data_IF_356523727291
#
_entry.id   IF_356523727291
#
_cell.length_a   1.000
_cell.length_b   1.000
_cell.length_c   1.000
_cell.angle_alpha   90.00
_cell.angle_beta   90.00
_cell.angle_gamma   90.00
#
_symmetry.space_group_name_H-M   'P 1'
#
loop_
_entity.id
_entity.type
_entity.pdbx_description
1 polymer ?
#
# COMPACT_ATOMS: atom_id res chain seq x y z
N UNK A 1 -2.57 -24.80 15.30
CA UNK A 1 -1.55 -23.68 14.92
C UNK A 1 -1.75 -22.46 15.07
N UNK A 2 -0.61 -21.69 15.51
CA UNK A 2 -0.38 -20.31 16.28
C UNK A 2 -0.07 -19.31 14.75
N UNK A 3 -0.30 -18.24 14.96
CA UNK A 3 -0.35 -17.37 13.66
C UNK A 3 1.31 -16.54 14.32
N UNK A 4 2.14 -16.09 13.32
CA UNK A 4 3.61 -15.72 13.53
C UNK A 4 2.97 -14.47 13.41
N UNK A 5 2.51 -13.48 14.53
CA UNK A 5 1.95 -12.54 14.95
C UNK A 5 3.01 -11.06 14.51
N UNK A 6 4.15 -11.42 14.95
CA UNK A 6 5.25 -10.38 14.34
C UNK A 6 5.96 -10.47 13.19
N UNK A 7 5.71 -11.56 12.15
CA UNK A 7 5.59 -11.56 11.14
C UNK A 7 4.11 -11.31 9.92
N UNK A 8 3.58 -10.77 11.02
CA UNK A 8 1.96 -10.15 10.04
C UNK A 8 2.08 -8.74 9.94
N UNK A 9 1.97 -7.81 8.73
CA UNK A 9 1.51 -6.61 8.69
C UNK A 9 0.44 -6.21 9.80
N UNK A 10 0.29 -5.05 10.33
CA UNK A 10 -0.62 -4.62 11.39
C UNK A 10 -1.56 -4.66 11.28
N UNK A 11 -2.20 -3.87 9.99
CA UNK A 11 -3.35 -3.52 9.53
C UNK A 11 -4.44 -4.61 9.19
N UNK A 12 -4.07 -6.08 9.01
CA UNK A 12 -4.44 -7.86 9.21
C UNK A 12 -5.02 -7.87 10.39
N UNK A 13 -4.96 -7.66 11.17
CA UNK A 13 -5.12 -8.31 12.41
C UNK A 13 -5.08 -6.82 13.74
N UNK A 14 -4.80 -5.74 13.38
CA UNK A 14 -4.51 -4.83 14.66
C UNK A 14 -5.32 -3.29 13.71
N UNK A 15 -6.40 -2.80 14.60
CA UNK A 15 -6.69 -1.69 14.69
C UNK A 15 -6.30 -0.85 14.99
N UNK A 16 -5.61 0.27 14.27
CA UNK A 16 -5.21 1.63 14.76
C UNK A 16 -5.69 2.74 15.01
N UNK A 17 -5.06 3.68 16.41
CA UNK A 17 -6.46 5.00 16.19
C UNK A 17 -5.88 6.19 15.49
N UNK A 18 -5.58 5.62 13.56
CA UNK A 18 -5.45 6.45 13.26
C UNK A 18 -6.87 7.42 12.66
N UNK A 19 -6.40 8.73 12.54
CA UNK A 19 -7.32 9.74 11.91
C UNK A 19 -6.95 10.39 11.00
N UNK A 20 -6.45 9.68 10.30
CA UNK A 20 -5.94 10.32 9.21
C UNK A 20 -5.11 9.31 8.40
N UNK A 21 -5.28 9.35 6.62
CA UNK A 21 -4.22 8.52 6.18
C UNK A 21 -4.44 9.01 4.76
N UNK A 22 -3.00 8.64 4.18
CA UNK A 22 -2.85 8.51 2.94
C UNK A 22 -2.72 6.82 1.88
N UNK A 23 -3.69 6.56 0.98
CA UNK A 23 -3.00 5.59 0.16
C UNK A 23 -2.25 6.07 -1.05
N UNK A 24 -1.26 5.71 -1.28
CA UNK A 24 -0.18 6.18 -2.08
C UNK A 24 0.11 5.29 -3.57
N UNK A 25 0.07 5.10 -4.67
CA UNK A 25 0.16 3.82 -5.25
C UNK A 25 1.30 4.49 -6.02
N UNK A 26 2.08 3.50 -6.16
CA UNK A 26 3.65 3.77 -7.12
C UNK A 26 4.07 3.13 -8.27
N UNK A 27 4.69 3.57 -9.02
CA UNK A 27 5.29 2.19 -10.23
C UNK A 27 6.72 2.66 -9.98
N UNK A 28 7.29 1.68 -10.47
CA UNK A 28 8.79 1.04 -10.25
C UNK A 28 9.39 0.85 -11.92
N UNK A 29 10.06 2.04 -12.61
CA UNK A 29 10.27 2.06 -13.73
C UNK A 29 12.34 1.09 -13.59
N UNK A 30 12.39 1.04 -12.50
CA UNK A 30 13.34 0.10 -12.39
C UNK A 30 13.43 -0.70 -10.67
N UNK A 31 13.60 -2.37 -10.93
CA UNK A 31 13.95 -3.08 -9.95
C UNK A 31 14.72 -2.72 -8.81
N UNK A 32 16.10 -2.32 -8.99
CA UNK A 32 16.71 -1.99 -8.34
C UNK A 32 16.19 -0.52 -7.34
N UNK A 33 15.58 0.46 -8.26
CA UNK A 33 14.64 1.76 -7.03
C UNK A 33 13.75 0.99 -6.40
N UNK A 34 12.80 0.29 -6.66
CA UNK A 34 11.74 -0.68 -5.99
C UNK A 34 11.95 -1.27 -4.69
N UNK A 35 13.24 -2.05 -5.23
CA UNK A 35 13.83 -2.95 -4.17
C UNK A 35 14.61 -1.79 -2.74
N UNK A 36 15.06 -0.68 -3.56
CA UNK A 36 15.98 0.35 -2.24
C UNK A 36 14.86 1.23 -1.52
N UNK A 37 13.34 1.53 -2.10
CA UNK A 37 12.47 2.04 -1.78
C UNK A 37 12.02 1.23 -0.55
N UNK A 38 11.67 -0.48 -0.84
CA UNK A 38 11.40 -1.07 0.10
C UNK A 38 12.34 -1.29 1.08
N UNK A 39 13.62 -1.49 0.85
CA UNK A 39 14.73 -1.50 2.00
C UNK A 39 14.62 -0.42 2.88
N UNK A 40 14.43 1.33 2.80
CA UNK A 40 14.13 1.77 3.69
C UNK A 40 13.30 2.03 4.51
N UNK A 41 11.80 1.29 3.89
CA UNK A 41 10.73 1.66 4.45
C UNK A 41 10.93 -0.09 5.43
N UNK A 42 11.46 -0.98 5.30
CA UNK A 42 11.51 -2.23 6.01
C UNK A 42 11.31 -1.80 7.88
N UNK A 43 12.52 -1.20 7.97
CA UNK A 43 12.84 -0.85 9.04
C UNK A 43 11.33 0.06 10.25
N UNK A 44 10.66 0.77 9.18
CA UNK A 44 9.51 1.92 9.87
C UNK A 44 8.31 0.51 9.90
N UNK A 45 8.09 -0.53 9.11
CA UNK A 45 7.13 -1.16 8.88
C UNK A 45 6.46 -1.79 10.63
N UNK A 46 5.65 -2.08 10.87
CA UNK A 46 5.44 -2.71 12.29
C UNK A 46 4.29 -3.77 11.76
N UNK A 47 4.85 -4.99 12.36
CA UNK A 47 3.86 -6.02 12.78
C UNK A 47 2.68 -5.96 13.62
N UNK A 48 1.57 -7.08 13.55
CA UNK A 48 0.50 -6.88 14.37
C UNK A 48 0.70 -6.81 16.23
N UNK A 49 2.36 -7.83 16.16
CA UNK A 49 2.66 -7.63 17.38
C UNK A 49 3.32 -6.23 17.98
N UNK A 50 4.03 -5.71 17.15
CA UNK A 50 5.04 -4.45 16.98
C UNK A 50 3.46 -3.39 17.59
N UNK A 51 2.50 -3.49 16.75
CA UNK A 51 1.71 -2.13 16.94
C UNK A 51 0.73 -2.16 17.99
N UNK A 52 0.24 -3.72 18.70
CA UNK A 52 -0.08 -4.13 19.91
C UNK A 52 0.59 -3.30 21.12
N UNK A 53 1.81 -3.73 21.08
CA UNK A 53 2.91 -3.17 22.03
C UNK A 53 2.91 -1.79 22.38
N UNK A 54 3.08 -0.99 20.82
CA UNK A 54 3.55 0.33 21.10
C UNK A 54 1.81 1.13 20.84
N UNK A 55 0.73 0.67 20.90
CA UNK A 55 -0.31 1.60 20.72
C UNK A 55 -0.50 2.67 21.00
N UNK A 56 0.05 2.96 21.97
CA UNK A 56 -0.13 4.54 23.09
C UNK A 56 0.95 5.16 22.49
N UNK A 57 2.29 4.79 22.29
CA UNK A 57 3.50 5.83 22.05
C UNK A 57 3.28 5.75 20.66
N UNK A 58 2.65 5.26 19.83
CA UNK A 58 2.80 5.33 18.41
C UNK A 58 1.70 6.31 17.69
N UNK A 59 2.24 7.31 17.12
CA UNK A 59 1.61 8.32 15.91
C UNK A 59 1.19 7.92 14.50
N UNK A 60 1.95 7.04 13.78
CA UNK A 60 2.41 6.35 12.51
C UNK A 60 1.97 4.68 12.25
N UNK A 61 1.37 4.53 11.67
CA UNK A 61 1.58 3.10 10.81
C UNK A 61 1.88 2.62 9.75
N UNK A 62 2.56 2.21 8.85
CA UNK A 62 2.72 2.10 7.69
C UNK A 62 2.79 0.48 7.19
N UNK A 63 1.71 0.47 5.83
CA UNK A 63 1.84 -0.90 5.44
C UNK A 63 1.79 -0.67 4.14
N UNK A 64 2.58 -1.52 3.49
CA UNK A 64 3.03 -1.92 1.87
C UNK A 64 2.12 -3.46 1.55
N UNK A 65 1.28 -3.31 0.31
CA UNK A 65 1.20 -3.95 -0.77
C UNK A 65 1.59 -3.97 -2.32
N UNK A 66 1.41 -5.13 -2.87
CA UNK A 66 2.07 -5.14 -4.34
C UNK A 66 0.77 -5.75 -5.44
N UNK A 67 0.85 -5.34 -6.51
CA UNK A 67 0.39 -6.08 -7.27
C UNK A 67 1.10 -7.09 -7.97
N UNK A 68 0.88 -8.09 -9.17
CA UNK A 68 1.30 -8.87 -9.64
C UNK A 68 2.30 -8.34 -10.54
N UNK A 69 1.91 -7.24 -11.35
CA UNK A 69 3.06 -5.92 -11.98
C UNK A 69 3.53 -5.81 -10.92
N UNK A 70 3.82 -5.23 -10.13
CA UNK A 70 5.02 -4.55 -8.95
C UNK A 70 5.74 -5.72 -8.38
N UNK A 71 5.18 -6.83 -8.47
CA UNK A 71 6.11 -8.11 -7.84
C UNK A 71 7.14 -8.25 -9.14
N UNK A 72 6.64 -8.80 -10.37
CA UNK A 72 7.62 -8.67 -11.43
C UNK A 72 8.25 -7.61 -11.59
N UNK A 73 7.93 -6.31 -11.63
CA UNK A 73 8.58 -4.92 -11.18
C UNK A 73 9.70 -4.87 -10.78
N UNK A 74 9.74 -5.70 -9.48
CA UNK A 74 10.92 -5.84 -8.30
C UNK A 74 11.35 -7.26 -8.48
N UNK A 75 11.28 -7.91 -9.64
CA UNK A 75 12.13 -9.04 -10.00
C UNK A 75 12.04 -10.17 -9.59
N UNK A 76 10.71 -10.37 -9.16
CA UNK A 76 10.00 -11.73 -8.46
C UNK A 76 10.05 -13.02 -9.45
N UNK A 77 10.22 -14.21 -9.78
CA UNK A 77 10.42 -15.30 -11.00
C UNK A 77 8.94 -15.51 -10.97
N UNK A 78 8.93 -15.47 -12.42
CA UNK A 78 7.48 -15.99 -12.98
C UNK A 78 7.24 -17.34 -12.51
N UNK A 79 7.60 -18.07 -11.99
CA UNK A 79 7.27 -18.84 -11.48
C UNK A 79 6.82 -19.20 -10.13
N UNK A 80 7.30 -18.10 -9.34
CA UNK A 80 6.62 -17.54 -7.96
C UNK A 80 5.62 -16.83 -8.20
N UNK A 81 5.42 -16.04 -9.67
CA UNK A 81 4.46 -15.54 -9.80
C UNK A 81 2.47 -16.51 -9.85
N UNK A 82 3.28 -17.62 -11.07
CA UNK A 82 2.07 -18.71 -11.40
C UNK A 82 1.66 -19.31 -10.29
N UNK A 83 1.95 -19.01 -8.80
CA UNK A 83 1.59 -19.44 -7.63
C UNK A 83 0.16 -18.83 -7.25
N UNK A 84 0.14 -17.64 -7.29
CA UNK A 84 -0.73 -16.80 -6.66
C UNK A 84 -2.25 -17.31 -7.82
N UNK A 85 -3.19 -17.31 -7.18
CA UNK A 85 -4.58 -17.00 -7.91
C UNK A 85 -5.02 -16.09 -8.65
N UNK A 86 -5.50 -16.68 -9.63
CA UNK A 86 -5.46 -15.77 -10.85
C UNK A 86 -6.20 -14.50 -11.06
N UNK A 87 -7.09 -14.33 -9.74
CA UNK A 87 -7.68 -13.28 -9.51
C UNK A 87 -6.43 -12.33 -9.64
N UNK A 88 -5.63 -12.41 -8.64
CA UNK A 88 -4.68 -11.70 -8.69
C UNK A 88 -3.31 -11.42 -9.49
N UNK A 89 -3.21 -12.26 -10.44
CA UNK A 89 -2.22 -12.53 -11.72
C UNK A 89 -3.02 -11.61 -12.48
N UNK A 90 -4.35 -11.82 -12.59
CA UNK A 90 -4.90 -11.05 -14.02
C UNK A 90 -5.67 -8.80 -13.41
N UNK A 91 -5.22 -9.39 -12.24
CA UNK A 91 -5.43 -7.54 -11.58
C UNK A 91 -7.05 -7.48 -11.70
N UNK A 92 -7.29 -6.36 -11.09
CA UNK A 92 -8.84 -5.67 -10.85
C UNK A 92 -9.50 -5.57 -12.21
N UNK A 93 -8.81 -4.93 -13.02
CA UNK A 93 -9.20 -3.67 -14.14
C UNK A 93 -9.32 -4.83 -15.51
N UNK A 94 -8.58 -5.70 -15.60
CA UNK A 94 -9.40 -6.86 -16.87
C UNK A 94 -9.90 -7.87 -16.21
N UNK A 95 -10.50 -7.75 -14.73
CA UNK A 95 -11.63 -8.18 -14.45
C UNK A 95 -12.78 -7.88 -14.30
N UNK A 96 -12.74 -6.23 -14.88
CA UNK A 96 -14.35 -5.54 -14.36
C UNK A 96 -15.13 -6.21 -14.76
N UNK A 97 -15.31 -6.73 -15.69
CA UNK A 97 -16.82 -7.72 -16.54
C UNK A 97 -17.23 -8.66 -15.16
N UNK A 98 -16.43 -9.51 -14.65
CA UNK A 98 -17.21 -10.44 -14.20
C UNK A 98 -16.95 -9.11 -12.31
N UNK A 99 -16.76 -8.32 -12.12
CA UNK A 99 -16.58 -7.40 -10.89
C UNK A 99 -18.17 -6.42 -11.08
N UNK A 100 -18.35 -6.55 -12.15
CA UNK A 100 -19.52 -5.85 -13.09
C UNK A 100 -19.59 -4.24 -13.08
N UNK A 101 -18.27 -4.00 -13.17
CA UNK A 101 -17.62 -2.58 -13.53
C UNK A 101 -17.63 -2.38 -14.94
N UNK A 102 -18.53 -1.78 -15.41
CA UNK A 102 -19.09 -1.54 -16.94
C UNK A 102 -19.61 0.25 -16.75
N UNK A 103 -19.75 0.73 -17.77
CA UNK A 103 -20.40 2.12 -18.74
C UNK A 103 -19.70 2.72 -17.91
N UNK A 104 -20.09 3.58 -16.84
CA UNK A 104 -19.26 4.91 -15.91
C UNK A 104 -18.41 4.57 -15.02
N UNK A 105 -18.53 3.06 -14.47
CA UNK A 105 -17.57 2.53 -13.78
C UNK A 105 -16.13 1.87 -14.35
N UNK A 106 -16.38 1.98 -15.58
CA UNK A 106 -15.40 0.99 -16.64
C UNK A 106 -14.12 1.63 -16.31
N UNK A 107 -13.23 0.53 -16.51
CA UNK A 107 -11.58 0.81 -15.97
C UNK A 107 -10.61 1.93 -16.58
N UNK A 108 -11.82 2.16 -18.28
CA UNK A 108 -11.42 3.55 -18.58
C UNK A 108 -11.95 4.46 -18.36
N UNK A 109 -12.55 4.50 -17.44
CA UNK A 109 -12.97 5.97 -15.91
C UNK A 109 -12.54 5.56 -15.05
N UNK A 110 -11.47 5.08 -14.48
CA UNK A 110 -11.20 4.74 -12.90
C UNK A 110 -10.06 5.88 -13.07
N UNK A 111 -9.57 7.04 -12.35
CA UNK A 111 -9.01 7.91 -11.76
C UNK A 111 -8.07 7.54 -10.76
N UNK A 112 -6.56 8.10 -11.47
CA UNK A 112 -5.43 8.23 -10.36
C UNK A 112 -4.82 6.84 -11.59
N UNK A 113 -5.00 6.32 -12.77
CA UNK A 113 -4.07 5.52 -12.67
C UNK A 113 -4.23 4.13 -12.59
N UNK A 114 -5.22 4.00 -11.85
CA UNK A 114 -6.06 2.39 -11.09
C UNK A 114 -5.68 1.57 -11.89
N UNK A 115 -5.86 1.83 -12.79
CA UNK A 115 -6.43 0.51 -14.32
C UNK A 115 -5.74 0.39 -14.90
N UNK A 116 -4.34 1.21 -14.85
CA UNK A 116 -3.04 0.60 -15.47
C UNK A 116 -2.19 -0.40 -14.97
N UNK A 117 -1.14 -0.78 -16.07
CA UNK A 117 -0.11 -1.79 -15.75
C UNK A 117 0.98 -1.10 -14.65
N UNK A 118 0.98 -0.23 -14.50
CA UNK A 118 1.92 0.38 -13.70
C UNK A 118 1.77 1.31 -12.47
N UNK A 119 0.83 0.09 -11.86
CA UNK A 119 0.40 0.37 -10.53
C UNK A 119 0.80 -0.78 -9.95
N UNK A 120 2.05 -0.89 -9.18
CA UNK A 120 2.99 -1.70 -8.71
C UNK A 120 3.05 -1.95 -7.63
N UNK A 121 3.07 -0.78 -6.37
CA UNK A 121 2.83 -0.73 -5.06
C UNK A 121 2.08 -0.06 -4.55
N UNK A 122 1.42 0.11 -3.28
CA UNK A 122 0.47 0.80 -2.59
C UNK A 122 1.18 0.39 -1.12
N UNK A 123 1.56 2.09 -0.70
CA UNK A 123 1.84 2.75 0.78
C UNK A 123 0.82 2.94 1.49
N UNK A 124 0.39 2.70 2.52
CA UNK A 124 -0.73 3.51 3.21
C UNK A 124 -0.16 3.68 4.15
N UNK A 125 0.24 5.16 4.68
CA UNK A 125 0.48 5.95 5.57
C UNK A 125 -0.31 6.37 6.11
N UNK A 126 -0.89 5.39 7.54
CA UNK A 126 -1.72 5.76 8.63
C UNK A 126 -1.24 6.93 9.86
N UNK A 127 -1.93 8.03 10.01
CA UNK A 127 -1.58 8.70 11.50
C UNK A 127 -2.72 8.99 12.62
N UNK A 128 -2.54 9.37 13.38
CA UNK A 128 -3.36 9.48 14.37
C UNK A 128 -3.57 11.07 14.03
N UNK A 129 -3.07 12.00 14.04
CA UNK A 129 -3.60 13.04 13.53
C UNK A 129 -2.68 13.81 12.34
N UNK A 130 -3.19 15.08 11.98
CA UNK A 130 -2.63 15.87 10.77
C UNK A 130 -1.36 16.07 10.77
N UNK A 131 -0.67 16.15 11.87
CA UNK A 131 0.62 16.95 12.00
C UNK A 131 1.16 15.48 11.43
N UNK A 132 1.35 14.92 12.13
CA UNK A 132 2.04 13.43 12.18
C UNK A 132 1.91 12.44 10.31
N UNK A 133 0.52 13.27 9.98
CA UNK A 133 0.25 12.86 8.39
C UNK A 133 0.73 13.57 7.71
N UNK A 134 1.34 14.90 7.78
CA UNK A 134 2.35 15.77 6.89
C UNK A 134 3.29 15.51 6.89
N UNK A 135 4.11 15.01 8.43
CA UNK A 135 5.67 14.60 8.52
C UNK A 135 5.67 12.73 7.99
N UNK A 136 4.90 12.25 7.80
CA UNK A 136 5.23 10.75 7.54
C UNK A 136 5.01 10.67 5.83
N UNK A 137 3.87 11.90 4.90
CA UNK A 137 4.04 11.92 3.53
C UNK A 137 4.95 12.85 3.22
N UNK A 138 5.67 13.68 3.90
CA UNK A 138 7.21 14.35 3.65
C UNK A 138 8.09 13.94 3.39
N UNK A 139 8.50 12.80 4.69
CA UNK A 139 9.62 11.73 5.01
C UNK A 139 9.36 10.92 3.38
N UNK A 140 8.10 10.46 2.98
CA UNK A 140 7.86 9.21 2.19
C UNK A 140 8.21 9.87 0.78
N UNK A 141 7.62 11.45 0.40
CA UNK A 141 7.96 12.40 -1.04
C UNK A 141 9.47 12.12 -0.79
N UNK A 142 10.42 12.51 0.18
CA UNK A 142 11.59 12.45 0.02
C UNK A 142 12.08 11.13 0.04
N UNK A 143 11.56 10.23 -0.18
CA UNK A 143 12.38 8.76 0.12
C UNK A 143 12.13 8.67 -1.80
N UNK A 144 10.92 9.02 -2.20
CA UNK A 144 10.45 8.53 -3.49
C UNK A 144 11.37 9.26 -4.47
N UNK A 145 11.75 10.78 -3.89
CA UNK A 145 12.57 11.58 -4.88
C UNK A 145 13.75 11.24 -5.02
N UNK A 146 14.31 10.36 -3.72
CA UNK A 146 15.54 9.85 -4.07
C UNK A 146 16.41 8.79 -4.49
N UNK A 147 14.98 7.86 -5.15
CA UNK A 147 14.96 5.88 -5.54
C UNK A 147 14.66 6.32 -6.73
N UNK A 148 15.84 6.02 -7.55
CA UNK A 148 15.98 6.17 -8.90
C UNK A 148 15.21 5.39 -9.39
N UNK A 149 13.87 5.94 -10.62
CA UNK A 149 12.98 4.66 -10.98
C UNK A 149 11.57 4.55 -10.08
N UNK A 150 11.75 5.55 -8.88
CA UNK A 150 10.53 5.34 -8.46
C UNK A 150 9.83 6.31 -7.88
N UNK A 151 8.28 6.08 -8.81
CA UNK A 151 7.19 7.59 -8.72
C UNK A 151 6.08 7.20 -7.98
N UNK A 152 5.60 8.32 -7.59
CA UNK A 152 4.15 8.70 -7.26
C UNK A 152 3.20 8.54 -8.02
N UNK A 153 2.60 7.42 -8.75
CA UNK A 153 1.33 7.06 -9.47
C UNK A 153 0.09 8.28 -9.36
N UNK A 154 -0.49 8.23 -7.84
CA UNK A 154 -1.90 8.96 -7.59
C UNK A 154 -1.86 8.81 -5.73
N UNK A 155 -2.67 9.11 -5.66
CA UNK A 155 -2.64 8.64 -3.78
C UNK A 155 -4.08 9.67 -3.70
N UNK A 156 -4.90 8.75 -2.42
CA UNK A 156 -5.81 9.37 -1.61
C UNK A 156 -5.84 9.47 -0.56
N UNK A 157 -6.08 10.84 -0.15
CA UNK A 157 -5.42 11.42 1.22
C UNK A 157 -7.20 10.94 2.21
N UNK A 158 -7.30 10.50 3.19
CA UNK A 158 -8.54 9.87 3.99
C UNK A 158 -8.33 10.68 5.50
N UNK A 159 -9.60 10.76 5.48
CA UNK A 159 -9.82 11.47 7.29
C UNK A 159 -11.17 10.71 7.43
N UNK A 160 -10.66 10.25 8.73
CA UNK A 160 -11.95 9.39 9.80
C UNK A 160 -12.93 11.10 9.80
N UNK A 161 -14.21 10.14 9.57
CA UNK A 161 -15.32 11.52 10.15
C UNK A 161 -16.18 10.57 11.07
N UNK A 162 -16.37 11.64 11.75
CA UNK A 162 -17.26 11.29 13.17
C UNK A 162 -18.76 10.41 12.80
N UNK A 163 -19.21 9.78 13.67
CA UNK A 163 -18.60 9.47 15.01
C UNK A 163 -17.70 7.76 14.71
N UNK A 164 -16.33 8.52 15.36
CA UNK A 164 -15.35 7.49 15.82
C UNK A 164 -15.40 6.11 16.15
N UNK A 165 -17.05 5.73 16.81
CA UNK A 165 -17.34 4.54 17.11
C UNK A 165 -18.02 3.71 16.84
N UNK A 166 -17.92 3.58 15.44
CA UNK A 166 -18.83 3.06 14.64
C UNK A 166 -18.24 2.05 13.12
N UNK A 167 -16.65 2.30 13.64
CA UNK A 167 -15.95 1.61 12.67
C UNK A 167 -15.08 0.24 13.49
#
# INVERSE_FOLDING_TARGET
MTLEIDDIQHILLTRTPAMTGRYEFLTFDTASGGRAWLAELLPTLQSAADATETMDGSRRWITLAFTATGLRALGVAEDSLATFPDAFREGMAARADILGDTGASAPQHWVGGLAGEDVHAIAILFARDDEEHRRCVGEHDKLVARCDGVRTLSYLDLNASPPFNYA
#
